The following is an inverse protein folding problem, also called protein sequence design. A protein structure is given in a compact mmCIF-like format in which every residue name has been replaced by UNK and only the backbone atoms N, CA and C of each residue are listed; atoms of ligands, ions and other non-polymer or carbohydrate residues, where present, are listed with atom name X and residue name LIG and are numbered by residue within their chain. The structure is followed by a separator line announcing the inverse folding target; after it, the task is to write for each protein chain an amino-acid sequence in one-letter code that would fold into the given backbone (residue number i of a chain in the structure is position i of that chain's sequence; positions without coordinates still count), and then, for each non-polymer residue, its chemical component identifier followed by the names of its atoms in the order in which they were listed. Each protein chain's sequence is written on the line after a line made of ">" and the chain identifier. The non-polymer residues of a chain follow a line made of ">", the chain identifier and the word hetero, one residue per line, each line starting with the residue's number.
data_IF_381297217653
#
_entry.id   IF_381297217653
#
_cell.length_a   1.000
_cell.length_b   1.000
_cell.length_c   1.000
_cell.angle_alpha   90.00
_cell.angle_beta   90.00
_cell.angle_gamma   90.00
#
_symmetry.space_group_name_H-M   'P 1'
#
loop_
_entity.id
_entity.type
_entity.pdbx_description
1 polymer ?
#
# COMPACT_ATOMS: atom_id res chain seq x y z
N UNK A 1 -9.86 4.35 -6.23
CA UNK A 1 -10.45 3.77 -4.83
C UNK A 1 -10.24 4.03 -3.84
N UNK A 2 -10.77 4.41 -2.60
CA UNK A 2 -10.48 5.06 -1.76
C UNK A 2 -9.88 4.88 -0.76
N UNK A 3 -9.92 3.34 -0.41
CA UNK A 3 -9.16 2.56 0.83
C UNK A 3 -7.56 2.35 0.14
N UNK A 4 -6.91 2.56 -0.86
CA UNK A 4 -5.38 2.42 -1.35
C UNK A 4 -4.67 3.78 -1.19
N UNK A 5 -4.78 4.50 -0.23
CA UNK A 5 -4.50 5.94 -0.40
C UNK A 5 -3.72 6.32 0.86
N UNK A 6 -2.93 4.98 1.69
CA UNK A 6 -2.21 5.29 2.82
C UNK A 6 -0.94 6.15 2.77
N UNK A 7 -0.17 6.13 1.59
CA UNK A 7 0.76 7.36 2.04
C UNK A 7 0.14 8.60 1.88
N UNK A 8 -0.77 8.51 0.99
CA UNK A 8 -1.44 10.66 0.97
C UNK A 8 -1.79 10.58 2.18
N UNK A 9 -2.57 10.09 2.89
CA UNK A 9 -3.41 9.95 4.20
C UNK A 9 -2.24 10.31 5.22
N UNK A 10 -1.21 9.89 5.04
CA UNK A 10 -0.43 10.16 5.84
C UNK A 10 0.55 11.25 5.41
N UNK A 11 0.69 12.11 4.41
CA UNK A 11 1.04 13.28 3.90
C UNK A 11 0.39 14.51 4.44
N UNK A 12 -1.17 14.02 3.72
CA UNK A 12 -1.97 14.73 4.54
C UNK A 12 -2.35 15.43 5.71
N UNK A 13 -2.04 13.93 6.85
CA UNK A 13 -2.38 14.33 8.23
C UNK A 13 -1.42 15.09 8.58
N UNK A 14 -0.12 14.81 8.13
CA UNK A 14 1.20 15.28 8.68
C UNK A 14 1.04 16.71 8.43
N UNK A 15 0.81 17.35 6.74
CA UNK A 15 0.61 18.77 6.10
C UNK A 15 -0.08 19.30 6.94
N UNK A 16 -1.38 19.43 7.79
CA UNK A 16 -2.18 19.38 8.07
C UNK A 16 -1.91 19.93 9.98
N UNK A 17 -0.69 19.52 10.24
CA UNK A 17 -0.13 19.77 11.65
C UNK A 17 -0.69 18.36 12.96
N UNK A 18 -1.79 17.76 11.88
CA UNK A 18 -2.03 16.41 13.24
C UNK A 18 -1.18 15.32 13.50
N UNK A 19 0.13 15.69 12.95
CA UNK A 19 1.31 14.61 12.96
C UNK A 19 0.56 13.20 12.59
N UNK A 20 1.67 12.74 11.59
CA UNK A 20 1.14 11.06 11.23
C UNK A 20 2.45 10.05 11.56
N UNK A 21 2.00 8.87 11.26
CA UNK A 21 2.81 7.69 11.59
C UNK A 21 2.60 6.37 10.36
N UNK A 22 3.65 6.26 9.34
CA UNK A 22 3.13 5.41 8.74
C UNK A 22 4.02 4.21 9.52
N UNK A 23 2.94 2.86 9.71
CA UNK A 23 3.35 1.82 9.73
C UNK A 23 3.33 0.79 8.64
N UNK A 24 4.17 0.05 8.32
CA UNK A 24 4.86 -0.81 7.19
C UNK A 24 5.34 -2.48 7.64
N UNK A 25 4.85 -3.14 7.37
CA UNK A 25 5.12 -4.63 7.50
C UNK A 25 5.69 -5.08 6.71
N UNK A 26 7.39 -5.16 7.47
CA UNK A 26 8.47 -5.87 6.80
C UNK A 26 8.95 -6.84 6.37
N UNK A 27 8.37 -7.78 7.63
CA UNK A 27 8.18 -9.32 7.18
C UNK A 27 7.42 -10.09 7.72
N UNK A 28 6.98 -11.26 7.08
CA UNK A 28 5.96 -12.04 7.61
C UNK A 28 6.72 -13.67 7.59
N UNK A 29 6.16 -14.62 9.20
CA UNK A 29 6.03 -15.82 9.03
C UNK A 29 4.87 -16.78 9.79
N UNK A 30 4.58 -17.50 8.76
CA UNK A 30 3.67 -18.81 9.12
C UNK A 30 2.67 -17.75 8.32
N UNK A 31 1.27 -18.48 8.90
CA UNK A 31 -0.15 -17.92 8.35
C UNK A 31 -0.35 -16.05 8.72
N UNK A 32 0.75 -15.46 8.04
CA UNK A 32 0.28 -13.96 8.50
C UNK A 32 -0.47 -13.57 7.35
N UNK A 33 -1.64 -12.78 8.07
CA UNK A 33 -3.28 -12.24 7.35
C UNK A 33 -2.97 -11.20 6.61
N UNK A 34 -1.74 -10.38 6.35
CA UNK A 34 -1.60 -9.52 5.74
C UNK A 34 0.10 -9.54 5.08
N UNK A 35 0.27 -9.53 4.12
CA UNK A 35 1.42 -9.68 3.36
C UNK A 35 2.57 -8.58 3.31
N UNK A 36 4.13 -8.70 3.50
CA UNK A 36 5.05 -7.76 3.21
C UNK A 36 4.65 -6.48 2.33
N UNK A 37 5.04 -4.77 2.74
CA UNK A 37 4.37 -3.75 2.32
C UNK A 37 2.80 -3.25 2.44
N UNK A 38 2.35 -4.47 3.21
CA UNK A 38 1.42 -3.47 3.85
C UNK A 38 1.12 -2.62 4.80
N UNK A 39 0.25 -1.81 4.58
CA UNK A 39 0.65 -0.15 5.22
C UNK A 39 -0.74 0.14 5.99
N UNK A 40 -0.23 0.70 6.84
CA UNK A 40 -1.20 1.38 7.99
C UNK A 40 -1.33 2.92 8.28
N UNK A 41 -1.72 4.00 8.05
CA UNK A 41 -1.58 5.32 8.42
C UNK A 41 -2.37 5.59 9.83
N UNK A 42 -1.35 6.12 10.90
CA UNK A 42 -1.92 6.67 12.23
C UNK A 42 -1.61 8.07 12.31
N UNK A 43 -2.83 8.44 12.79
CA UNK A 43 -2.70 10.33 13.20
C UNK A 43 -2.25 10.75 14.22
N UNK A 44 -1.81 11.77 14.99
CA UNK A 44 -1.60 12.15 16.29
C UNK A 44 -2.65 11.95 17.02
N UNK A 45 -4.26 11.72 16.73
CA UNK A 45 -4.74 11.70 17.73
C UNK A 45 -5.30 10.09 17.64
N UNK A 46 -4.64 9.65 16.55
CA UNK A 46 -4.81 7.70 16.94
C UNK A 46 -6.20 7.09 15.68
N UNK A 47 -6.60 8.32 14.85
CA UNK A 47 -7.23 7.76 13.91
C UNK A 47 -6.40 6.87 12.66
N UNK A 48 -6.97 6.05 12.02
CA UNK A 48 -6.04 5.13 11.20
C UNK A 48 -6.72 4.69 10.08
N UNK A 49 -5.66 4.58 8.48
CA UNK A 49 -6.34 3.99 7.90
C UNK A 49 -5.45 3.21 7.13
N UNK A 50 -5.93 1.86 6.59
CA UNK A 50 -5.19 0.58 5.97
C UNK A 50 -4.84 -0.19 7.32
N UNK A 51 -4.19 -1.52 6.86
CA UNK A 51 -4.24 -2.06 8.01
C UNK A 51 -3.12 -3.40 7.67
N UNK A 52 -2.50 -3.46 8.97
CA UNK A 52 -1.28 -4.09 9.14
C UNK A 52 -1.05 -6.00 9.39
N UNK A 53 -2.76 -5.97 10.33
CA UNK A 53 -3.25 -7.95 10.12
C UNK A 53 -4.16 -7.91 10.32
N UNK A 54 -5.26 -6.97 9.49
CA UNK A 54 -6.94 -6.96 9.70
C UNK A 54 -7.62 -6.93 10.85
N UNK A 55 -6.92 -6.52 11.74
CA UNK A 55 -7.65 -5.92 13.05
C UNK A 55 -7.22 -6.61 14.38
N UNK A 56 -6.28 -7.84 14.46
CA UNK A 56 -5.89 -8.23 15.79
C UNK A 56 -4.99 -7.42 16.40
N UNK A 57 -3.76 -7.04 15.60
CA UNK A 57 -2.69 -6.14 16.24
C UNK A 57 -2.46 -4.67 16.18
N UNK A 58 -3.84 -4.17 15.47
CA UNK A 58 -3.88 -2.88 14.85
C UNK A 58 -4.07 -1.49 16.40
N UNK A 59 -4.49 -1.88 17.20
CA UNK A 59 -4.34 -1.15 18.88
C UNK A 59 -3.06 -1.21 19.47
N UNK A 60 -2.43 -2.30 19.16
CA UNK A 60 -0.91 -2.33 19.86
C UNK A 60 -0.04 -1.26 19.02
N UNK A 61 -0.51 -1.43 17.77
CA UNK A 61 0.42 -0.88 16.90
C UNK A 61 -0.02 0.53 16.86
N UNK A 62 -1.01 1.16 16.88
CA UNK A 62 -1.59 2.45 17.59
C UNK A 62 -0.62 2.89 18.69
N UNK A 63 -0.78 2.24 19.57
CA UNK A 63 -0.04 2.96 20.99
C UNK A 63 1.52 3.13 20.82
N UNK A 64 2.36 2.38 19.85
CA UNK A 64 3.59 2.89 19.58
C UNK A 64 3.88 3.35 18.76
N UNK A 65 3.02 4.10 17.80
CA UNK A 65 2.88 4.75 16.76
C UNK A 65 2.85 6.21 17.36
N UNK A 66 1.58 6.13 18.67
CA UNK A 66 1.72 7.45 19.13
C UNK A 66 3.04 7.67 20.38
N UNK A 67 3.66 6.91 20.66
CA UNK A 67 4.97 7.10 21.19
C UNK A 67 5.34 7.30 20.58
N UNK A 68 5.56 6.82 19.52
CA UNK A 68 7.15 7.34 18.08
C UNK A 68 6.61 8.71 17.48
N UNK A 69 5.17 9.25 17.46
CA UNK A 69 5.20 10.68 16.84
C UNK A 69 5.82 11.54 18.62
N UNK A 70 5.58 11.03 19.77
CA UNK A 70 5.91 12.25 20.98
C UNK A 70 7.74 12.22 20.82
N UNK A 71 8.67 10.69 20.66
CA UNK A 71 9.84 10.67 20.81
C UNK A 71 10.67 10.94 19.28
N UNK A 72 9.68 10.95 17.97
CA UNK A 72 10.55 11.46 16.67
C UNK A 72 11.25 10.05 16.09
N UNK A 73 11.36 9.17 16.88
CA UNK A 73 12.53 7.74 16.84
C UNK A 73 11.18 6.83 16.19
N UNK A 74 11.78 5.99 14.61
CA UNK A 74 11.16 4.60 14.33
C UNK A 74 11.31 3.35 15.25
N UNK A 75 10.46 2.76 15.17
CA UNK A 75 10.52 1.32 15.89
C UNK A 75 10.25 0.13 14.83
N UNK A 76 11.01 -0.86 15.32
CA UNK A 76 10.41 -2.09 14.20
C UNK A 76 9.97 -3.16 15.85
N UNK A 77 8.72 -3.23 15.66
CA UNK A 77 7.42 -3.94 16.13
C UNK A 77 7.88 -5.70 16.15
N UNK A 78 7.40 -6.53 16.61
CA UNK A 78 7.33 -7.71 16.55
C UNK A 78 6.20 -8.02 17.14
N UNK A 79 4.72 -9.00 15.98
CA UNK A 79 3.75 -9.43 17.11
C UNK A 79 3.35 -11.02 16.02
N UNK A 80 3.30 -12.45 17.27
CA UNK A 80 3.47 -13.58 17.25
C UNK A 80 2.26 -14.05 17.63
N UNK A 81 2.32 -15.26 17.73
CA UNK A 81 1.24 -15.96 18.07
C UNK A 81 1.79 -15.68 19.55
N UNK A 82 0.50 -15.69 20.55
CA UNK A 82 0.86 -15.69 22.07
C UNK A 82 0.77 -17.11 22.73
N UNK A 83 2.54 -17.49 23.21
CA UNK A 83 2.54 -18.57 24.08
C UNK A 83 2.26 -18.05 25.15
N UNK A 84 1.03 -18.60 25.79
CA UNK A 84 0.51 -18.63 27.28
C UNK A 84 1.26 -18.58 27.99
N UNK A 85 2.69 -17.57 28.22
CA UNK A 85 3.63 -17.34 29.26
C UNK A 85 4.13 -16.18 28.81
N UNK A 86 3.53 -15.71 28.09
CA UNK A 86 3.85 -14.07 27.21
C UNK A 86 2.84 -13.11 27.15
N UNK A 87 2.83 -12.15 27.76
CA UNK A 87 1.42 -11.04 27.94
C UNK A 87 2.00 -10.05 25.95
N UNK A 88 1.85 -11.10 25.07
CA UNK A 88 2.18 -10.62 24.01
C UNK A 88 0.86 -10.54 23.43
N UNK A 89 0.32 -9.27 22.78
CA UNK A 89 -0.69 -9.32 21.65
C UNK A 89 -0.55 -10.31 20.24
N UNK A 90 -1.46 -11.26 20.45
CA UNK A 90 -0.67 -11.74 19.21
C UNK A 90 -2.06 -11.64 18.20
N UNK A 91 -1.12 -12.43 16.83
CA UNK A 91 -2.29 -12.22 15.47
C UNK A 91 -3.56 -13.96 15.88
N UNK A 92 -4.52 -13.65 15.47
CA UNK A 92 -5.21 -14.95 15.23
C UNK A 92 -5.09 -15.88 14.41
N UNK A 93 -4.33 -16.27 13.44
CA UNK A 93 -3.93 -16.50 12.03
C UNK A 93 -3.05 -17.46 12.68
N UNK A 94 -2.15 -17.02 13.83
CA UNK A 94 -0.93 -18.33 14.26
C UNK A 94 0.23 -17.43 13.36
N UNK A 95 0.19 -16.55 12.61
CA UNK A 95 1.44 -16.00 12.16
C UNK A 95 2.49 -15.40 12.96
N UNK A 96 3.24 -14.66 12.63
CA UNK A 96 4.36 -13.61 12.78
C UNK A 96 4.42 -12.66 12.02
N UNK A 97 4.47 -11.11 12.28
CA UNK A 97 4.85 -10.02 11.17
C UNK A 97 6.01 -9.18 12.00
N UNK A 98 6.56 -8.77 11.51
CA UNK A 98 7.34 -7.10 11.81
C UNK A 98 6.65 -6.12 11.12
N UNK A 99 6.56 -5.33 11.89
CA UNK A 99 6.29 -3.78 11.90
C UNK A 99 6.78 -2.78 12.42
N UNK A 100 7.08 -1.56 10.87
CA UNK A 100 7.94 -0.66 10.85
C UNK A 100 6.96 0.16 10.93
N UNK A 101 7.32 1.17 12.00
CA UNK A 101 6.51 2.39 12.11
C UNK A 101 7.67 3.46 12.20
N UNK A 102 7.13 4.29 11.77
CA UNK A 102 7.86 5.84 10.81
C UNK A 102 6.96 6.78 11.14
N UNK A 103 7.48 7.62 12.19
CA UNK A 103 6.99 9.31 12.07
C UNK A 103 6.94 10.25 11.39
N UNK A 104 6.04 10.17 10.61
CA UNK A 104 6.69 11.60 9.24
C UNK A 104 6.91 12.71 9.92
N UNK A 105 8.06 12.88 8.73
CA UNK A 105 8.79 13.91 9.41
C UNK A 105 9.80 13.85 9.81
N UNK A 106 10.12 13.22 11.49
CA UNK A 106 11.13 13.14 12.05
C UNK A 106 11.80 11.93 11.78
N UNK A 107 10.92 10.81 11.49
CA UNK A 107 12.00 9.36 10.81
C UNK A 107 11.94 9.26 8.99
N UNK A 108 10.78 9.42 8.77
CA UNK A 108 10.32 9.10 7.24
C UNK A 108 10.05 10.39 7.21
N UNK A 109 11.83 10.99 6.18
CA UNK A 109 11.80 12.62 5.51
C UNK A 109 10.40 12.59 4.66
N UNK A 110 9.83 13.91 4.75
CA UNK A 110 8.12 14.21 4.20
C UNK A 110 8.42 14.20 2.84
N UNK A 111 9.71 15.29 2.28
CA UNK A 111 10.29 14.89 1.13
C UNK A 111 10.40 13.09 0.24
N UNK A 112 10.54 12.63 0.90
CA UNK A 112 10.94 11.08 0.77
C UNK A 112 8.83 10.53 0.29
N UNK A 113 7.95 10.97 1.03
CA UNK A 113 7.26 10.02 1.55
C UNK A 113 5.90 10.81 -0.11
N UNK A 114 6.30 12.77 -0.01
CA UNK A 114 5.83 13.15 -0.78
C UNK A 114 6.05 12.96 -2.82
N UNK A 115 7.45 12.08 -2.89
CA UNK A 115 7.87 12.08 -3.76
C UNK A 115 7.47 10.29 -3.90
N UNK A 116 7.22 10.09 -3.24
CA UNK A 116 6.00 8.27 -3.15
C UNK A 116 4.91 8.77 -3.69
N UNK A 117 4.13 9.80 -3.04
CA UNK A 117 2.86 9.79 -3.34
C UNK A 117 2.54 10.41 -5.08
N UNK A 118 3.97 11.56 -4.78
CA UNK A 118 3.80 11.90 -6.32
C UNK A 118 3.72 11.22 -7.81
N UNK A 119 5.01 9.95 -7.10
CA UNK A 119 4.72 9.03 -8.41
C UNK A 119 3.46 7.92 -8.15
N UNK A 120 2.99 7.06 -7.12
CA UNK A 120 1.86 7.29 -7.23
C UNK A 120 0.48 7.84 -7.79
N UNK A 121 0.69 8.74 -7.84
CA UNK A 121 -0.10 9.97 -8.36
C UNK A 121 0.11 9.95 -10.43
N UNK A 122 1.09 9.80 -10.49
CA UNK A 122 1.74 9.77 -12.19
C UNK A 122 1.97 8.61 -12.59
N UNK A 123 1.48 7.33 -11.38
CA UNK A 123 1.31 6.16 -11.88
C UNK A 123 2.54 5.51 -12.84
N UNK A 124 3.32 6.34 -11.94
CA UNK A 124 4.69 5.90 -12.35
C UNK A 124 5.71 4.73 -11.30
N UNK A 125 6.22 3.27 -11.62
CA UNK A 125 6.91 2.73 -10.44
C UNK A 125 8.22 3.40 -9.83
N UNK A 126 7.76 2.90 -8.05
CA UNK A 126 8.63 3.60 -7.96
C UNK A 126 9.00 2.42 -6.26
N UNK A 127 10.05 2.59 -5.73
CA UNK A 127 10.43 1.52 -4.36
C UNK A 127 11.13 2.50 -3.31
N UNK A 128 10.48 2.22 -2.45
CA UNK A 128 11.15 2.68 -1.04
C UNK A 128 12.06 1.42 -0.25
N UNK A 129 13.43 2.52 -0.67
CA UNK A 129 14.47 1.46 0.38
C UNK A 129 14.36 2.03 1.92
N UNK A 130 14.66 1.11 2.67
CA UNK A 130 14.96 1.20 4.26
C UNK A 130 16.01 0.15 5.45
N UNK A 131 16.80 0.42 5.52
CA UNK A 131 17.65 -0.49 6.59
C UNK A 131 17.33 -0.42 7.99
N UNK A 132 16.40 -1.30 8.78
CA UNK A 132 16.01 -1.05 10.14
C UNK A 132 17.28 -0.87 11.09
N UNK A 133 17.70 -0.17 11.89
CA UNK A 133 18.56 0.19 13.03
C UNK A 133 19.70 1.16 12.27
N UNK A 134 19.77 1.55 10.99
CA UNK A 134 20.76 1.89 10.22
C UNK A 134 19.70 3.31 10.23
N UNK A 135 18.64 3.26 9.83
CA UNK A 135 17.75 4.05 9.11
C UNK A 135 18.40 4.75 7.61
N UNK A 136 19.26 4.47 7.12
CA UNK A 136 19.64 4.69 6.05
C UNK A 136 18.10 4.67 5.28
N UNK A 137 17.60 5.23 3.73
CA UNK A 137 16.51 5.45 3.61
C UNK A 137 17.07 6.06 1.82
N UNK A 138 16.47 5.13 0.72
CA UNK A 138 16.59 5.74 -0.88
C UNK A 138 15.20 5.35 -1.12
N UNK A 139 14.84 5.88 -2.05
CA UNK A 139 14.10 5.73 -3.41
C UNK A 139 14.63 4.80 -4.75
N UNK A 140 14.07 3.92 -4.91
CA UNK A 140 14.62 3.18 -6.37
C UNK A 140 13.57 2.82 -7.17
N UNK A 141 14.07 2.68 -8.63
CA UNK A 141 12.93 2.88 -9.85
C UNK A 141 13.60 1.18 -10.40
N UNK A 142 13.03 1.05 -11.67
CA UNK A 142 12.66 -0.56 -12.27
C UNK A 142 13.47 -1.19 -12.66
N UNK A 143 14.95 0.15 -12.70
CA UNK A 143 16.26 -0.43 -12.88
C UNK A 143 17.46 -1.14 -12.17
N UNK A 144 17.14 -0.19 -11.03
CA UNK A 144 17.45 -0.70 -9.68
C UNK A 144 16.95 -2.15 -9.17
N UNK A 145 15.96 -2.46 -9.10
CA UNK A 145 15.28 -3.85 -8.77
C UNK A 145 14.39 -4.49 -9.63
N UNK A 146 14.72 -4.61 -11.12
CA UNK A 146 13.73 -5.35 -11.99
C UNK A 146 13.44 -6.68 -11.83
N UNK A 147 13.76 -7.26 -11.15
CA UNK A 147 12.96 -8.70 -10.69
C UNK A 147 11.48 -8.10 -9.72
N UNK A 148 12.05 -7.41 -8.74
CA UNK A 148 11.15 -7.10 -7.84
C UNK A 148 9.91 -6.58 -8.23
N UNK A 149 10.39 -5.26 -9.00
CA UNK A 149 9.35 -4.63 -9.98
C UNK A 149 8.41 -5.98 -10.88
N UNK A 150 8.78 -6.45 -11.80
CA UNK A 150 7.85 -7.56 -12.37
C UNK A 150 7.41 -8.28 -11.39
N UNK A 151 7.95 -8.54 -9.85
CA UNK A 151 6.96 -9.89 -9.28
C UNK A 151 6.06 -9.20 -8.52
N UNK A 152 6.00 -7.58 -8.43
CA UNK A 152 5.46 -6.87 -7.59
C UNK A 152 5.62 -7.02 -6.01
N UNK A 153 6.19 -7.52 -5.78
CA UNK A 153 6.83 -8.28 -4.28
C UNK A 153 7.44 -7.10 -2.87
N UNK A 154 7.00 -6.68 -2.06
CA UNK A 154 8.09 -5.89 -1.40
C UNK A 154 8.29 -6.83 0.00
N UNK A 155 9.33 -6.71 0.28
CA UNK A 155 10.11 -7.57 1.23
C UNK A 155 11.14 -6.93 1.81
N UNK A 156 12.00 -7.83 2.89
CA UNK A 156 13.33 -8.23 3.25
C UNK A 156 14.16 -8.54 2.18
N UNK A 157 15.21 -7.68 2.30
CA UNK A 157 16.47 -8.43 1.25
C UNK A 157 17.51 -8.90 2.15
N UNK A 158 18.56 -9.99 1.34
CA UNK A 158 19.10 -10.76 2.60
C UNK A 158 20.43 -9.32 2.68
N UNK A 159 20.51 -8.44 2.17
CA UNK A 159 21.74 -7.23 2.94
C UNK A 159 20.81 -6.68 4.13
N UNK A 160 19.42 -7.13 4.73
CA UNK A 160 18.90 -6.24 5.73
C UNK A 160 17.69 -5.18 5.79
N UNK A 161 18.10 -5.15 3.72
CA UNK A 161 16.85 -3.48 3.45
C UNK A 161 15.70 -4.22 3.26
N UNK A 162 14.81 -3.42 4.02
CA UNK A 162 13.57 -3.89 3.64
C UNK A 162 13.22 -2.88 2.17
N UNK A 163 12.56 -3.41 1.30
CA UNK A 163 12.02 -2.71 0.20
C UNK A 163 10.76 -3.02 -0.30
N UNK A 164 10.05 -1.88 -0.04
CA UNK A 164 8.10 -1.47 -0.33
C UNK A 164 8.16 -1.21 -1.82
N UNK A 165 7.32 -1.55 -2.21
CA UNK A 165 7.15 -1.48 -3.91
C UNK A 165 5.71 -0.74 -3.59
N UNK A 166 6.02 0.18 -4.62
CA UNK A 166 4.71 1.22 -5.45
C UNK A 166 4.60 0.76 -6.95
N UNK A 167 4.23 0.09 -7.55
CA UNK A 167 3.43 -0.35 -8.37
C UNK A 167 2.16 0.18 -9.06
N UNK A 168 1.82 0.95 -10.26
CA UNK A 168 0.50 1.15 -10.72
C UNK A 168 -0.19 -0.23 -10.76
N UNK A 169 -1.54 -0.22 -10.41
CA UNK A 169 -2.15 -1.08 -10.48
C UNK A 169 -2.39 -1.54 -12.11
N UNK A 170 -2.53 -3.12 -11.98
CA UNK A 170 -2.71 -3.96 -13.32
C UNK A 170 -3.91 -3.07 -14.28
N UNK A 171 -3.44 -3.06 -15.03
CA UNK A 171 -4.01 -2.54 -16.22
C UNK A 171 -4.86 -3.80 -17.27
N UNK A 172 -6.58 -3.89 -16.69
CA UNK A 172 -7.22 -4.66 -17.29
C UNK A 172 -8.33 -4.13 -18.88
N UNK A 173 -7.63 -4.79 -19.67
CA UNK A 173 -8.42 -4.37 -21.27
C UNK A 173 -9.67 -5.70 -21.22
N UNK A 174 -11.49 -4.68 -20.99
CA UNK A 174 -12.30 -5.34 -21.40
C UNK A 174 -12.98 -4.89 -22.87
N UNK A 175 -12.34 -5.82 -23.53
CA UNK A 175 -13.43 -6.05 -24.88
C UNK A 175 -14.62 -6.64 -24.98
N UNK A 176 -15.61 -5.35 -25.39
CA UNK A 176 -16.78 -5.36 -25.73
C UNK A 176 -17.60 -5.00 -24.19
N UNK A 177 -18.32 -3.55 -24.57
CA UNK A 177 -18.91 -3.03 -23.70
C UNK A 177 -20.57 -3.49 -23.50
N UNK A 178 -20.54 -5.31 -23.35
CA UNK A 178 -21.84 -5.63 -23.11
C UNK A 178 -21.94 -5.36 -21.64
N UNK A 179 -23.57 -6.28 -21.34
CA UNK A 179 -24.04 -5.92 -19.95
C UNK A 179 -23.07 -7.08 -18.89
N UNK A 180 -22.20 -7.59 -19.09
CA UNK A 180 -21.31 -8.87 -18.42
C UNK A 180 -20.44 -7.83 -18.22
N UNK A 181 -19.94 -6.77 -19.00
CA UNK A 181 -18.58 -5.72 -18.52
C UNK A 181 -19.12 -4.87 -17.77
N UNK A 182 -20.54 -4.58 -17.85
CA UNK A 182 -21.20 -3.93 -16.13
C UNK A 182 -20.88 -4.51 -15.03
N UNK A 183 -21.23 -5.66 -15.29
CA UNK A 183 -20.59 -6.39 -13.70
C UNK A 183 -19.22 -6.98 -13.20
N UNK A 184 -18.48 -6.80 -14.78
CA UNK A 184 -16.99 -7.16 -14.45
C UNK A 184 -16.38 -6.06 -14.15
N UNK A 185 -16.34 -5.00 -14.54
CA UNK A 185 -15.93 -3.42 -14.07
C UNK A 185 -15.90 -3.20 -12.54
N UNK A 186 -16.60 -3.05 -11.95
CA UNK A 186 -16.78 -2.84 -10.71
C UNK A 186 -15.90 -3.82 -9.69
N UNK A 187 -16.13 -5.47 -10.02
CA UNK A 187 -15.23 -6.89 -9.47
C UNK A 187 -13.78 -6.47 -9.59
N UNK A 188 -13.93 -6.23 -10.86
CA UNK A 188 -12.21 -5.87 -11.35
C UNK A 188 -11.18 -4.75 -10.81
N UNK A 189 -11.97 -3.67 -10.47
CA UNK A 189 -11.28 -2.96 -9.27
C UNK A 189 -11.26 -2.90 -8.34
N UNK A 190 -12.75 -3.88 -7.87
CA UNK A 190 -12.74 -4.11 -6.27
C UNK A 190 -10.69 -5.01 -6.05
N UNK A 191 -10.82 -5.69 -6.83
CA UNK A 191 -9.43 -6.28 -7.23
C UNK A 191 -8.20 -6.18 -7.44
N UNK A 192 -8.28 -4.59 -7.64
CA UNK A 192 -7.44 -3.66 -7.56
C UNK A 192 -6.66 -3.67 -8.80
N UNK A 193 -7.31 -3.69 -9.90
CA UNK A 193 -7.03 -3.37 -11.49
C UNK A 193 -7.78 -2.34 -11.91
N UNK A 194 -6.98 -1.80 -12.86
CA UNK A 194 -7.42 -0.43 -13.67
C UNK A 194 -7.74 -1.04 -14.75
N UNK A 195 -9.47 -0.73 -14.74
CA UNK A 195 -10.08 -1.39 -16.00
C UNK A 195 -10.33 -0.33 -17.04
N UNK A 196 -9.90 -1.26 -18.16
CA UNK A 196 -10.38 -0.09 -19.36
C UNK A 196 -11.15 -0.79 -20.48
N UNK A 197 -12.30 -0.40 -20.78
CA UNK A 197 -13.47 -1.02 -21.57
C UNK A 197 -13.44 -0.56 -23.12
N UNK A 198 -12.88 -1.73 -24.21
CA UNK A 198 -13.10 -1.27 -25.45
C UNK A 198 -14.05 -1.56 -26.31
N UNK A 199 -14.67 -0.51 -26.93
CA UNK A 199 -15.98 -0.95 -27.72
C UNK A 199 -15.94 -0.20 -29.02
N UNK A 200 -16.23 0.04 -30.00
CA UNK A 200 -15.93 0.85 -30.72
C UNK A 200 -17.68 1.17 -31.31
N UNK A 201 -18.92 0.89 -31.08
CA UNK A 201 -20.08 0.82 -30.53
C UNK A 201 -19.87 1.76 -29.72
N UNK A 202 -20.64 2.82 -29.38
CA UNK A 202 -20.56 4.33 -28.53
C UNK A 202 -21.81 4.46 -27.97
N UNK A 203 -22.92 3.62 -28.52
CA UNK A 203 -24.32 2.75 -27.85
C UNK A 203 -24.06 1.74 -26.76
N UNK A 204 -23.00 1.23 -26.81
CA UNK A 204 -22.14 0.15 -25.94
C UNK A 204 -21.67 0.90 -24.79
N UNK A 205 -20.38 1.33 -25.22
CA UNK A 205 -19.66 1.98 -24.50
C UNK A 205 -19.87 3.65 -24.27
N UNK A 206 -20.43 4.02 -23.14
CA UNK A 206 -20.85 5.53 -23.10
C UNK A 206 -20.44 5.54 -21.23
N UNK A 207 -20.40 6.69 -20.87
CA UNK A 207 -20.48 7.06 -19.53
C UNK A 207 -21.52 6.60 -18.74
N UNK A 208 -22.79 6.98 -19.25
CA UNK A 208 -24.09 6.12 -18.62
C UNK A 208 -24.14 4.88 -18.21
N UNK A 209 -22.92 4.12 -19.07
CA UNK A 209 -23.46 2.17 -18.67
C UNK A 209 -21.84 2.37 -17.80
N UNK A 210 -20.90 2.67 -17.91
CA UNK A 210 -19.51 2.88 -17.25
C UNK A 210 -19.07 3.77 -16.85
N UNK A 211 -20.05 4.29 -15.43
CA UNK A 211 -19.26 5.75 -15.07
C UNK A 211 -17.86 5.73 -14.37
N UNK A 212 -17.20 6.60 -14.53
CA UNK A 212 -15.67 6.78 -13.97
C UNK A 212 -15.08 5.74 -14.50
N UNK A 213 -15.37 5.48 -15.79
CA UNK A 213 -14.53 3.88 -16.26
C UNK A 213 -13.72 4.64 -17.69
N UNK A 214 -12.51 4.53 -17.57
CA UNK A 214 -11.86 4.75 -19.28
C UNK A 214 -12.64 3.66 -20.47
N UNK A 215 -13.19 4.36 -20.92
CA UNK A 215 -13.30 4.24 -22.34
C UNK A 215 -12.65 4.36 -23.59
N UNK A 216 -12.23 3.10 -24.74
CA UNK A 216 -11.89 3.48 -25.56
C UNK A 216 -12.68 2.67 -26.72
N UNK A 217 -13.19 3.81 -28.11
CA UNK A 217 -13.97 3.64 -29.22
C UNK A 217 -13.20 3.42 -30.30
N UNK A 218 -12.31 2.96 -30.39
CA UNK A 218 -11.45 2.06 -30.95
C UNK A 218 -11.62 0.48 -31.42
N UNK A 219 -11.28 -0.01 -32.42
CA UNK A 219 -11.26 -1.28 -33.05
C UNK A 219 -10.39 -2.33 -32.12
N UNK A 220 -11.37 -3.53 -31.57
CA UNK A 220 -9.77 -4.39 -30.84
C UNK A 220 -8.47 -4.04 -31.68
N UNK A 221 -8.51 -4.21 -32.58
CA UNK A 221 -7.18 -4.57 -32.88
C UNK A 221 -6.32 -3.24 -32.88
N UNK A 222 -6.87 -1.82 -32.72
CA UNK A 222 -6.24 -0.92 -32.94
C UNK A 222 -5.53 0.11 -31.24
N UNK A 223 -6.73 -0.89 -30.33
CA UNK A 223 -6.95 -0.78 -28.97
C UNK A 223 -6.03 -1.20 -28.18
N UNK A 224 -5.21 -2.61 -28.39
CA UNK A 224 -4.19 -3.34 -27.47
C UNK A 224 -2.99 -2.90 -27.80
#
# INVERSE_FOLDING_TARGET
>A
MQHDRIPEIALDWHRDGRGAALATVIETWGSAPRQAGSQLAISGAGEIMGSVSGGCVEGAVVVEALDALKDGQPRVLTYGVSDETAFNVGLACGGTIRVLVEPVGPALPEDLLAAIVAARTARRPLAYGVVPGDWSRRLLGPDDLPDRFRTDRSGMEDSGEFIALFNPPLRMLIVGAVHVAQALVPMARLAGYDPVVIDPRAAFASDARFPDTRLNLEWPDDAL
#
